data_IF_155396655788
#
_entry.id   IF_155396655788
#
_cell.length_a   1.000
_cell.length_b   1.000
_cell.length_c   1.000
_cell.angle_alpha   90.00
_cell.angle_beta   90.00
_cell.angle_gamma   90.00
#
_symmetry.space_group_name_H-M   'P 1'
#
loop_
_entity.id
_entity.type
_entity.pdbx_description
1 polymer ?
#
# COMPACT_ATOMS: atom_id res chain seq x y z
N UNK A 1 7.78 -44.84 48.36
CA UNK A 1 8.62 -43.30 47.56
C UNK A 1 9.71 -43.97 46.99
N UNK A 2 9.96 -44.50 46.38
CA UNK A 2 11.17 -44.38 45.06
C UNK A 2 10.33 -45.34 43.70
N UNK A 3 9.85 -44.24 43.15
CA UNK A 3 9.26 -44.73 41.38
C UNK A 3 8.91 -43.26 40.62
N UNK A 4 9.17 -41.92 41.11
CA UNK A 4 8.50 -40.67 40.42
C UNK A 4 9.57 -39.77 40.92
N UNK A 5 10.87 -40.45 39.95
CA UNK A 5 12.55 -39.78 39.38
C UNK A 5 13.01 -40.20 38.13
N UNK A 6 12.11 -40.52 36.86
CA UNK A 6 12.76 -41.10 36.05
C UNK A 6 11.83 -40.88 34.30
N UNK A 7 10.69 -40.30 34.53
CA UNK A 7 9.75 -39.75 33.28
C UNK A 7 9.48 -38.68 33.44
N UNK A 8 10.73 -37.55 31.93
CA UNK A 8 10.19 -36.67 31.28
C UNK A 8 11.12 -35.76 31.62
N UNK A 9 12.87 -35.92 31.52
CA UNK A 9 13.60 -35.77 30.84
C UNK A 9 13.81 -34.87 29.46
N UNK A 10 12.22 -35.30 28.92
CA UNK A 10 11.94 -35.56 27.48
C UNK A 10 11.21 -34.49 26.86
N UNK A 11 11.46 -33.11 27.64
CA UNK A 11 10.30 -32.40 27.34
C UNK A 11 10.79 -30.34 27.05
N UNK A 12 12.02 -30.70 26.93
CA UNK A 12 13.13 -29.37 26.75
C UNK A 12 13.32 -29.23 25.13
N UNK A 13 12.75 -29.80 24.83
CA UNK A 13 13.74 -29.93 22.44
C UNK A 13 12.71 -29.83 22.08
N UNK A 14 12.09 -28.81 22.00
CA UNK A 14 10.52 -28.63 21.00
C UNK A 14 10.47 -26.99 20.89
N UNK A 15 11.13 -26.58 21.56
CA UNK A 15 11.35 -24.52 21.29
C UNK A 15 12.24 -23.58 20.50
N UNK A 16 11.74 -24.80 19.17
CA UNK A 16 12.16 -23.40 17.86
C UNK A 16 12.61 -22.57 17.83
N UNK A 17 14.03 -21.78 19.24
CA UNK A 17 14.09 -20.27 18.74
C UNK A 17 14.26 -20.13 17.55
N UNK A 18 14.07 -18.97 17.10
CA UNK A 18 13.74 -18.28 16.09
C UNK A 18 15.72 -18.46 15.92
N UNK A 19 16.66 -18.95 15.15
CA UNK A 19 18.37 -18.87 14.63
C UNK A 19 18.33 -17.57 14.23
N UNK A 20 17.89 -16.51 15.02
CA UNK A 20 18.87 -15.09 14.69
C UNK A 20 20.39 -15.09 14.81
N UNK A 21 20.68 -15.55 15.86
CA UNK A 21 22.18 -15.72 16.33
C UNK A 21 22.95 -15.92 15.68
N UNK A 22 22.77 -17.05 15.03
CA UNK A 22 23.82 -17.82 13.66
C UNK A 22 24.01 -16.60 12.22
N UNK A 23 22.68 -15.95 11.93
CA UNK A 23 22.99 -15.26 10.97
C UNK A 23 23.90 -14.13 10.72
N UNK A 24 24.34 -13.52 12.09
CA UNK A 24 25.27 -12.11 11.91
C UNK A 24 26.51 -12.43 11.80
N UNK A 25 27.00 -13.80 12.00
CA UNK A 25 28.40 -14.20 12.31
C UNK A 25 28.86 -14.68 10.65
N UNK A 26 27.29 -15.66 10.23
CA UNK A 26 28.12 -15.98 8.90
C UNK A 26 27.75 -15.04 7.59
N UNK A 27 27.01 -13.85 8.13
CA UNK A 27 27.43 -12.50 7.29
C UNK A 27 28.62 -11.77 7.41
N UNK A 28 29.13 -11.41 8.49
CA UNK A 28 30.43 -11.24 9.19
C UNK A 28 31.50 -11.48 8.06
N UNK A 29 31.35 -13.22 8.03
CA UNK A 29 32.65 -13.66 7.00
C UNK A 29 32.47 -14.07 5.22
N UNK A 30 30.96 -13.47 5.00
CA UNK A 30 30.70 -13.57 3.76
C UNK A 30 31.46 -11.68 3.07
N UNK A 31 31.37 -11.24 4.61
CA UNK A 31 31.92 -9.42 4.15
C UNK A 31 33.56 -9.46 4.20
N UNK A 32 34.02 -10.46 4.74
CA UNK A 32 35.39 -11.01 5.12
C UNK A 32 36.09 -11.68 3.71
N UNK A 33 35.15 -12.43 3.13
CA UNK A 33 35.57 -12.87 1.86
C UNK A 33 35.31 -11.93 0.62
N UNK A 34 34.27 -11.21 0.69
CA UNK A 34 34.32 -9.65 -0.12
C UNK A 34 35.20 -9.39 -0.18
N UNK A 35 36.05 -8.28 1.02
CA UNK A 35 36.99 -7.46 1.00
C UNK A 35 38.39 -8.34 0.59
N UNK A 36 38.52 -9.74 0.52
CA UNK A 36 39.68 -10.23 -0.19
C UNK A 36 39.71 -10.14 -1.27
N UNK A 37 38.65 -10.15 -2.35
CA UNK A 37 38.32 -10.86 -3.81
C UNK A 37 37.94 -8.96 -4.31
N UNK A 38 38.87 -8.73 -5.61
CA UNK A 38 38.27 -7.62 -6.59
C UNK A 38 37.97 -8.45 -7.64
N UNK A 39 37.92 -9.57 -7.96
CA UNK A 39 36.81 -10.86 -8.99
C UNK A 39 35.35 -10.40 -8.97
N UNK A 40 34.55 -9.61 -9.71
CA UNK A 40 33.75 -9.24 -10.39
C UNK A 40 32.51 -9.92 -10.28
N UNK A 41 32.98 -10.73 -10.82
CA UNK A 41 32.61 -12.52 -11.41
C UNK A 41 31.84 -13.25 -9.25
N UNK A 42 33.03 -13.29 -8.96
CA UNK A 42 32.98 -13.75 -7.53
C UNK A 42 32.24 -13.25 -6.45
N UNK A 43 32.26 -11.56 -6.92
CA UNK A 43 31.78 -10.86 -5.54
C UNK A 43 30.26 -10.50 -6.18
N UNK A 44 30.05 -10.58 -7.68
CA UNK A 44 28.49 -10.59 -7.47
C UNK A 44 27.89 -11.78 -7.39
N UNK A 45 28.10 -13.10 -7.02
CA UNK A 45 27.44 -14.81 -6.49
C UNK A 45 27.31 -13.99 -5.14
N UNK A 46 28.35 -13.80 -4.14
CA UNK A 46 28.22 -13.27 -3.02
C UNK A 46 27.25 -12.60 -2.72
N UNK A 47 27.29 -11.07 -3.19
CA UNK A 47 26.19 -10.37 -2.91
C UNK A 47 24.60 -11.02 -3.58
N UNK A 48 24.58 -11.50 -4.68
CA UNK A 48 23.21 -12.05 -4.47
C UNK A 48 23.31 -13.28 -3.53
N UNK A 49 23.46 -13.97 -3.12
CA UNK A 49 23.65 -15.07 -1.67
C UNK A 49 22.90 -14.29 -0.60
N UNK A 50 23.85 -13.55 -0.68
CA UNK A 50 23.15 -12.32 0.75
C UNK A 50 22.04 -11.54 0.26
N UNK A 51 21.87 -10.72 -0.88
CA UNK A 51 20.47 -10.50 -1.37
C UNK A 51 19.24 -11.44 -1.39
N UNK A 52 19.44 -12.48 -1.24
CA UNK A 52 18.49 -13.32 -1.31
C UNK A 52 18.19 -13.78 0.29
N UNK A 53 19.02 -14.11 1.21
CA UNK A 53 18.73 -14.40 2.06
C UNK A 53 18.44 -13.22 3.28
N UNK A 54 17.97 -12.12 2.49
CA UNK A 54 17.89 -10.65 3.17
C UNK A 54 16.85 -10.17 2.61
N UNK A 55 15.94 -11.19 1.58
CA UNK A 55 14.94 -10.77 1.17
C UNK A 55 13.54 -10.48 2.14
N UNK A 56 13.34 -8.83 2.09
CA UNK A 56 11.63 -8.92 3.02
C UNK A 56 12.32 -8.22 4.32
N UNK A 57 13.77 -8.08 4.60
CA UNK A 57 14.65 -7.69 5.79
C UNK A 57 14.90 -6.11 5.60
N UNK A 58 14.90 -4.97 6.70
CA UNK A 58 15.24 -4.17 6.49
C UNK A 58 15.69 -3.44 8.12
N UNK A 59 16.56 -2.49 7.83
CA UNK A 59 16.95 -1.71 9.24
C UNK A 59 17.89 -2.74 10.23
N UNK A 60 18.56 -3.87 9.28
CA UNK A 60 19.72 -4.35 9.99
C UNK A 60 20.73 -3.72 10.54
N UNK A 61 21.76 -4.39 11.55
CA UNK A 61 22.82 -3.60 11.90
C UNK A 61 23.54 -4.59 10.91
N UNK A 62 24.51 -3.68 10.23
CA UNK A 62 25.63 -3.88 9.01
C UNK A 62 26.41 -4.89 9.88
N UNK A 63 27.08 -5.96 8.84
CA UNK A 63 27.81 -6.59 9.57
C UNK A 63 28.96 -6.10 9.93
N UNK A 64 30.15 -6.64 10.43
CA UNK A 64 31.59 -5.97 10.82
C UNK A 64 32.48 -5.44 9.49
N UNK A 65 32.79 -4.92 8.84
CA UNK A 65 33.92 -4.69 7.79
C UNK A 65 32.85 -4.04 6.57
N UNK A 66 31.28 -3.66 6.76
CA UNK A 66 30.60 -3.62 5.64
C UNK A 66 30.96 -2.30 5.29
N UNK A 67 31.04 -1.19 6.17
CA UNK A 67 31.65 0.03 5.46
C UNK A 67 32.75 0.34 5.30
N UNK A 68 33.86 -0.53 4.91
CA UNK A 68 34.81 -0.49 4.12
C UNK A 68 35.05 -1.53 3.22
N UNK A 69 33.98 -2.33 2.66
CA UNK A 69 33.91 -3.02 1.83
C UNK A 69 32.92 -2.34 0.71
N UNK A 70 31.80 -1.26 1.16
CA UNK A 70 30.75 -1.17 -0.18
C UNK A 70 31.07 0.12 -0.64
N UNK A 71 32.21 1.33 -0.36
CA UNK A 71 32.49 1.96 -0.89
C UNK A 71 33.52 1.32 -2.12
N UNK A 72 34.45 0.32 -2.08
CA UNK A 72 34.48 -0.35 -3.20
C UNK A 72 33.88 -1.43 -3.87
N UNK A 73 33.39 -1.94 -3.46
CA UNK A 73 31.92 -2.30 -4.39
C UNK A 73 31.01 -1.20 -5.34
N UNK A 74 30.67 -0.29 -4.68
CA UNK A 74 30.34 0.74 -5.09
C UNK A 74 31.17 1.72 -6.54
N UNK A 75 32.49 1.08 -6.52
CA UNK A 75 33.19 1.71 -7.80
C UNK A 75 34.02 0.56 -8.91
N UNK A 76 32.86 -1.05 -8.71
CA UNK A 76 32.76 -1.91 -9.37
C UNK A 76 32.74 -1.76 -10.63
N UNK A 77 33.57 -2.34 -11.64
CA UNK A 77 33.20 -2.19 -13.55
C UNK A 77 31.75 -3.16 -13.65
N UNK A 78 31.29 -3.67 -12.85
CA UNK A 78 30.10 -4.44 -13.03
C UNK A 78 29.05 -3.77 -12.32
N UNK A 79 28.06 -3.05 -13.15
CA UNK A 79 26.77 -2.83 -12.77
C UNK A 79 26.10 -3.18 -11.71
N UNK A 80 25.68 -4.80 -11.19
CA UNK A 80 24.78 -5.31 -11.13
C UNK A 80 25.65 -5.44 -9.47
N UNK A 81 26.92 -5.55 -9.53
CA UNK A 81 27.65 -5.76 -8.27
C UNK A 81 27.21 -4.06 -7.42
N UNK A 82 27.45 -3.10 -8.60
CA UNK A 82 27.10 -1.55 -7.52
C UNK A 82 25.69 -1.52 -7.12
N UNK A 83 24.97 -2.03 -8.04
CA UNK A 83 23.44 -1.73 -7.50
C UNK A 83 23.32 -2.72 -6.37
N UNK A 84 23.72 -3.99 -6.15
CA UNK A 84 23.35 -4.90 -5.01
C UNK A 84 24.27 -4.19 -3.33
N UNK A 85 25.00 -3.83 -3.84
CA UNK A 85 26.24 -3.19 -2.60
C UNK A 85 25.11 -2.36 -2.78
N UNK A 86 24.59 -1.23 -3.13
CA UNK A 86 23.89 -0.26 -2.83
C UNK A 86 22.24 -0.64 -1.92
N UNK A 87 21.55 -1.99 -2.59
CA UNK A 87 20.67 -2.24 -2.13
C UNK A 87 21.04 -2.98 -0.64
N UNK A 88 21.71 -3.60 -0.67
CA UNK A 88 22.39 -4.19 0.65
C UNK A 88 22.67 -2.90 1.64
N UNK A 89 23.19 -1.65 1.41
CA UNK A 89 23.86 -1.07 1.96
C UNK A 89 22.68 -0.19 3.05
N UNK A 90 21.22 -0.43 1.85
CA UNK A 90 20.06 0.28 2.33
C UNK A 90 19.84 -0.59 3.86
N UNK A 91 19.49 -1.62 3.26
CA UNK A 91 18.96 -2.77 4.27
C UNK A 91 19.61 -3.03 5.22
N UNK A 92 20.83 -2.61 5.67
CA UNK A 92 21.65 -2.37 7.26
C UNK A 92 21.46 -1.15 7.13
N UNK A 93 20.65 -0.67 6.74
CA UNK A 93 20.31 0.94 7.61
C UNK A 93 21.33 2.29 7.45
N UNK A 94 22.15 1.69 6.30
CA UNK A 94 23.28 2.93 5.78
C UNK A 94 22.70 4.27 5.89
N UNK A 95 23.29 5.39 7.14
CA UNK A 95 23.04 6.72 6.87
C UNK A 95 23.14 7.57 5.54
N UNK A 96 24.38 7.38 5.64
CA UNK A 96 25.49 7.70 4.28
C UNK A 96 24.63 7.55 3.34
N UNK A 97 24.46 6.31 2.69
CA UNK A 97 23.64 5.89 1.26
C UNK A 97 22.22 6.20 1.38
N UNK A 98 21.11 6.52 2.41
CA UNK A 98 20.31 7.39 2.53
C UNK A 98 20.14 8.58 2.55
N UNK A 99 21.46 9.07 3.02
CA UNK A 99 21.76 10.54 2.57
C UNK A 99 21.84 11.21 1.18
N UNK A 100 22.69 9.91 0.13
CA UNK A 100 22.73 10.29 -0.38
C UNK A 100 21.55 9.94 -1.52
N UNK A 101 20.71 9.43 -1.14
CA UNK A 101 19.56 9.34 -2.15
C UNK A 101 18.68 10.47 -1.71
N UNK A 102 18.62 10.97 -0.60
CA UNK A 102 17.85 12.02 0.18
C UNK A 102 18.24 13.44 -0.79
N UNK A 103 19.52 13.40 -1.34
CA UNK A 103 20.15 14.46 -1.86
C UNK A 103 19.63 14.62 -3.47
N UNK A 104 19.73 13.52 -4.31
CA UNK A 104 19.16 13.28 -5.58
C UNK A 104 17.97 13.38 -5.09
N UNK A 105 16.64 12.89 -4.11
CA UNK A 105 15.83 12.89 -4.28
C UNK A 105 15.13 14.60 -4.13
N UNK A 106 15.86 15.10 -3.73
CA UNK A 106 15.35 16.84 -3.75
C UNK A 106 16.11 17.44 -4.85
N UNK A 107 16.58 16.93 -5.23
CA UNK A 107 17.77 17.96 -6.62
C UNK A 107 16.82 17.87 -7.68
N UNK A 108 16.12 19.01 -7.72
CA UNK A 108 15.30 19.51 -9.20
C UNK A 108 16.09 19.17 -10.57
N UNK A 109 17.41 19.28 -10.53
CA UNK A 109 17.83 19.11 -11.88
C UNK A 109 18.70 17.73 -11.85
N UNK A 110 18.41 17.28 -11.20
CA UNK A 110 18.63 15.42 -11.31
C UNK A 110 17.29 15.03 -12.01
N UNK A 111 17.78 14.06 -13.15
CA UNK A 111 16.76 12.67 -14.06
C UNK A 111 15.59 12.42 -13.30
N UNK A 112 14.54 12.75 -13.83
CA UNK A 112 13.15 12.44 -13.14
C UNK A 112 13.54 10.95 -12.80
N UNK A 113 13.81 9.83 -13.52
CA UNK A 113 14.33 8.22 -13.22
C UNK A 113 14.86 8.41 -12.18
N UNK A 114 16.02 9.35 -11.74
CA UNK A 114 16.50 9.05 -10.46
C UNK A 114 16.07 9.05 -9.49
N UNK A 115 15.55 10.14 -9.46
CA UNK A 115 14.80 10.84 -8.29
C UNK A 115 13.89 9.70 -7.59
N UNK A 116 12.79 9.53 -9.00
CA UNK A 116 11.91 8.40 -8.61
C UNK A 116 12.36 7.24 -7.92
N UNK A 117 13.37 6.56 -8.46
CA UNK A 117 14.17 5.75 -7.83
C UNK A 117 14.74 5.66 -6.70
N UNK A 118 15.47 6.75 -6.29
CA UNK A 118 15.84 6.89 -4.78
C UNK A 118 14.66 7.03 -3.91
N UNK A 119 13.31 7.49 -4.64
CA UNK A 119 12.54 7.85 -3.77
C UNK A 119 11.81 6.58 -3.44
N UNK A 120 12.03 5.56 -4.26
CA UNK A 120 11.36 3.87 -4.03
C UNK A 120 12.36 3.20 -3.44
N UNK A 121 13.59 3.63 -3.18
CA UNK A 121 14.81 2.91 -2.55
C UNK A 121 15.17 3.52 -0.79
N UNK A 122 14.36 4.84 -0.85
CA UNK A 122 14.10 5.36 0.72
C UNK A 122 13.02 4.71 1.30
N UNK A 123 11.87 4.66 0.36
CA UNK A 123 10.57 3.79 1.13
C UNK A 123 10.33 2.92 1.29
N UNK A 124 11.41 2.13 0.70
CA UNK A 124 11.55 0.34 1.09
C UNK A 124 12.70 0.56 2.53
N UNK A 125 13.71 1.31 2.29
CA UNK A 125 14.64 1.47 3.52
C UNK A 125 13.55 1.94 4.76
N UNK A 126 12.47 2.52 4.73
CA UNK A 126 11.55 3.02 6.02
C UNK A 126 12.79 4.39 6.56
N UNK A 127 13.31 5.02 5.43
CA UNK A 127 14.63 6.03 5.76
C UNK A 127 13.38 7.07 6.96
N UNK A 128 14.18 7.30 8.47
CA UNK A 128 12.94 8.34 9.15
C UNK A 128 13.53 9.81 8.33
N UNK A 129 13.97 10.15 7.96
CA UNK A 129 13.95 11.78 7.29
C UNK A 129 13.08 11.84 6.22
N UNK A 130 12.70 10.80 5.42
CA UNK A 130 12.11 10.83 4.22
C UNK A 130 10.63 11.44 4.41
N UNK A 131 9.81 11.44 5.22
CA UNK A 131 8.50 11.68 5.57
C UNK A 131 8.19 13.41 5.64
N UNK A 132 9.50 13.96 5.81
CA UNK A 132 9.87 15.53 5.98
C UNK A 132 9.88 15.39 4.18
N UNK A 133 10.30 14.86 3.78
CA UNK A 133 11.15 15.20 2.49
C UNK A 133 9.43 14.88 1.61
N UNK A 134 9.07 13.86 1.50
CA UNK A 134 7.84 13.69 1.03
C UNK A 134 6.99 14.43 1.31
N UNK A 135 6.51 15.09 2.43
CA UNK A 135 5.61 16.28 2.90
C UNK A 135 5.97 17.71 1.83
N UNK A 136 7.22 18.14 1.30
CA UNK A 136 7.65 18.98 0.47
C UNK A 136 7.17 18.38 -1.30
N UNK A 137 7.37 17.34 -1.35
CA UNK A 137 7.23 16.45 -2.64
C UNK A 137 5.60 16.71 -3.43
N UNK A 138 4.47 16.77 -2.02
CA UNK A 138 3.28 17.17 -2.44
C UNK A 138 3.09 18.42 -3.43
N UNK A 139 4.18 19.02 -3.43
CA UNK A 139 4.12 20.11 -4.30
C UNK A 139 4.07 19.92 -5.45
N UNK A 140 5.57 19.49 -6.05
CA UNK A 140 6.02 18.88 -7.18
C UNK A 140 5.07 18.08 -8.33
N UNK A 141 4.06 18.52 -8.95
CA UNK A 141 3.59 17.58 -10.08
C UNK A 141 3.85 16.41 -10.39
N UNK A 142 4.80 15.89 -10.74
CA UNK A 142 5.87 14.65 -11.32
C UNK A 142 6.05 14.16 -10.06
N UNK A 143 6.12 13.74 -9.24
CA UNK A 143 6.56 13.33 -8.00
C UNK A 143 5.53 13.22 -6.74
N UNK A 144 4.37 13.95 -7.31
CA UNK A 144 3.32 14.05 -5.92
C UNK A 144 2.54 12.68 -5.81
N UNK A 145 2.22 11.68 -6.92
CA UNK A 145 1.59 10.82 -6.57
C UNK A 145 2.01 9.71 -5.50
N UNK A 146 3.71 9.69 -6.16
CA UNK A 146 4.76 8.44 -5.63
C UNK A 146 4.44 8.95 -4.25
N UNK A 147 5.25 10.81 -3.60
CA UNK A 147 5.14 11.04 -2.52
C UNK A 147 3.67 11.01 -2.04
N UNK A 148 2.76 11.04 -2.44
CA UNK A 148 1.18 10.47 -1.93
C UNK A 148 1.47 9.74 -0.94
N UNK A 149 1.45 8.08 -2.22
CA UNK A 149 1.88 6.39 -1.74
C UNK A 149 2.70 6.45 -0.45
N UNK A 150 4.04 6.97 -0.94
CA UNK A 150 4.79 6.67 0.35
C UNK A 150 5.16 7.09 1.40
N UNK A 151 4.12 8.42 1.96
CA UNK A 151 3.37 8.86 3.12
C UNK A 151 2.98 7.65 3.91
N UNK A 152 2.42 6.75 3.34
CA UNK A 152 1.09 5.94 3.83
C UNK A 152 2.54 4.71 4.84
N UNK A 153 3.38 4.66 4.51
CA UNK A 153 4.70 4.04 5.31
C UNK A 153 5.02 4.57 6.45
N UNK A 154 4.87 5.81 7.02
CA UNK A 154 4.73 6.34 7.80
C UNK A 154 3.83 6.98 8.86
N UNK A 155 4.04 6.77 10.25
CA UNK A 155 3.27 7.30 11.00
C UNK A 155 3.19 8.95 11.64
N UNK A 156 2.91 9.64 11.14
CA UNK A 156 2.76 10.97 11.17
C UNK A 156 1.51 11.87 11.52
N UNK A 157 1.84 12.71 12.56
CA UNK A 157 0.70 13.55 12.90
C UNK A 157 0.37 14.69 11.67
N UNK A 158 1.11 15.06 10.64
CA UNK A 158 1.52 16.41 9.72
C UNK A 158 1.23 15.60 8.47
N UNK A 159 1.29 14.00 8.21
CA UNK A 159 0.54 13.64 7.06
C UNK A 159 -1.04 14.22 6.72
N UNK A 160 -1.82 13.46 7.15
CA UNK A 160 -3.21 14.23 7.06
C UNK A 160 -3.41 15.67 6.64
N UNK A 161 -3.23 16.85 7.56
CA UNK A 161 -3.30 17.63 7.39
C UNK A 161 -3.11 18.17 6.26
N UNK A 162 -1.28 17.66 5.41
CA UNK A 162 -1.03 18.20 4.26
C UNK A 162 -1.53 17.43 3.16
N UNK A 163 -2.14 16.46 3.27
CA UNK A 163 -2.76 15.77 2.48
C UNK A 163 -4.04 16.83 1.72
N UNK A 164 -4.74 16.75 2.70
CA UNK A 164 -6.08 17.11 2.63
C UNK A 164 -5.57 18.89 2.38
N UNK A 165 -5.08 19.58 2.56
CA UNK A 165 -4.48 20.64 2.11
C UNK A 165 -4.52 20.87 0.61
N UNK A 166 -3.91 20.14 0.01
CA UNK A 166 -3.91 19.93 -1.38
C UNK A 166 -4.97 19.14 -2.29
N UNK A 167 -5.76 18.45 -1.39
CA UNK A 167 -7.06 17.13 -1.83
C UNK A 167 -7.86 18.09 -2.94
N UNK A 168 -8.22 19.38 -3.02
CA UNK A 168 -9.09 19.45 -3.66
C UNK A 168 -8.84 20.14 -4.88
N UNK A 169 -6.99 20.34 -5.45
CA UNK A 169 -5.93 20.39 -6.53
C UNK A 169 -5.68 19.10 -7.21
N UNK A 170 -6.09 18.03 -6.69
CA UNK A 170 -5.99 17.11 -6.92
C UNK A 170 -6.47 16.30 -8.46
N UNK A 171 -6.17 15.68 -9.46
CA UNK A 171 -6.89 15.05 -10.34
C UNK A 171 -7.23 13.94 -9.72
N UNK A 172 -8.04 13.00 -10.45
CA UNK A 172 -8.76 11.96 -9.89
C UNK A 172 -7.93 10.70 -9.36
N UNK A 173 -6.64 10.54 -10.06
CA UNK A 173 -5.56 9.48 -9.72
C UNK A 173 -4.66 10.21 -8.30
N UNK A 174 -4.30 11.53 -8.80
CA UNK A 174 -4.31 11.94 -6.96
C UNK A 174 -5.15 12.12 -5.80
N UNK A 175 -6.31 12.13 -6.43
CA UNK A 175 -6.99 12.14 -5.25
C UNK A 175 -7.47 10.34 -4.41
N UNK A 176 -7.06 9.73 -5.26
CA UNK A 176 -7.24 8.37 -5.02
C UNK A 176 -5.94 7.54 -4.12
N UNK A 177 -4.93 8.24 -4.56
CA UNK A 177 -3.76 7.94 -3.97
C UNK A 177 -3.55 8.84 -2.41
N UNK A 178 -4.25 9.72 -2.57
CA UNK A 178 -4.65 10.45 -1.34
C UNK A 178 -5.46 9.52 -0.57
N UNK A 179 -6.78 9.51 -0.95
CA UNK A 179 -7.64 8.67 -0.04
C UNK A 179 -7.46 7.98 0.31
N UNK A 180 -6.45 6.78 -0.36
CA UNK A 180 -5.64 5.37 0.22
C UNK A 180 -4.89 5.53 1.02
N UNK A 181 -3.55 6.54 0.92
CA UNK A 181 -2.81 7.08 2.26
C UNK A 181 -3.42 7.49 3.55
N UNK A 182 -4.67 8.02 3.37
CA UNK A 182 -5.10 8.24 4.75
C UNK A 182 -5.86 7.01 5.16
N UNK A 183 -6.55 6.65 4.01
CA UNK A 183 -7.11 5.21 5.00
C UNK A 183 -6.02 4.11 5.22
N UNK A 184 -4.67 4.54 4.99
CA UNK A 184 -3.78 3.25 5.38
C UNK A 184 -3.85 3.01 7.20
N UNK A 185 -4.27 3.55 7.62
CA UNK A 185 -4.01 3.91 9.01
C UNK A 185 -5.18 4.42 10.27
N UNK A 186 -5.83 4.06 11.20
CA UNK A 186 -6.70 4.41 11.85
C UNK A 186 -6.52 5.70 12.48
N UNK A 187 -5.10 6.40 12.77
CA UNK A 187 -5.12 7.87 12.85
C UNK A 187 -5.33 8.72 11.85
N UNK A 188 -5.02 7.93 10.59
CA UNK A 188 -5.21 8.78 10.02
C UNK A 188 -6.88 8.97 8.98
N UNK A 189 -7.46 8.09 9.05
CA UNK A 189 -8.77 7.44 9.16
C UNK A 189 -9.45 8.22 9.98
N UNK A 190 -9.48 8.28 11.13
CA UNK A 190 -10.02 9.17 12.25
C UNK A 190 -9.88 10.70 11.05
N UNK A 191 -8.96 11.18 11.16
CA UNK A 191 -8.51 12.58 10.30
C UNK A 191 -9.31 12.61 9.01
N UNK A 192 -9.19 11.69 7.70
CA UNK A 192 -9.83 12.05 6.92
C UNK A 192 -11.63 11.77 7.40
N UNK A 193 -12.36 11.38 8.20
CA UNK A 193 -13.79 11.20 8.53
C UNK A 193 -13.84 12.61 9.21
N UNK A 194 -13.01 13.72 9.90
CA UNK A 194 -13.43 14.81 10.52
C UNK A 194 -13.31 15.65 8.83
N UNK A 195 -12.50 15.39 7.86
CA UNK A 195 -12.50 15.88 6.85
C UNK A 195 -13.93 15.38 5.37
N UNK A 196 -14.15 14.50 5.81
CA UNK A 196 -15.93 14.91 5.61
C UNK A 196 -16.92 15.22 6.38
N UNK A 197 -16.72 15.04 7.58
CA UNK A 197 -17.66 15.99 8.08
C UNK A 197 -17.34 17.44 8.02
N UNK A 198 -16.43 17.95 8.13
CA UNK A 198 -16.12 19.61 7.44
C UNK A 198 -16.32 19.56 6.13
N UNK A 199 -16.68 18.62 5.36
CA UNK A 199 -17.07 18.65 3.87
C UNK A 199 -15.93 19.42 3.41
N UNK A 200 -14.55 18.96 3.74
CA UNK A 200 -13.60 19.61 2.96
C UNK A 200 -13.10 18.17 1.69
N UNK A 201 -13.27 17.08 2.08
CA UNK A 201 -13.96 15.88 1.55
C UNK A 201 -15.35 15.54 1.07
N UNK A 202 -15.83 15.40 -0.40
CA UNK A 202 -17.18 15.03 -0.32
C UNK A 202 -17.29 13.75 0.21
N UNK A 203 -18.50 12.96 0.55
CA UNK A 203 -18.56 11.83 0.87
C UNK A 203 -18.46 10.55 -0.50
N UNK A 204 -19.15 11.55 -1.48
CA UNK A 204 -19.31 11.08 -2.57
C UNK A 204 -17.96 10.51 -3.53
N UNK A 205 -16.96 11.62 -3.16
CA UNK A 205 -15.43 11.08 -3.65
C UNK A 205 -14.83 10.25 -3.20
N UNK A 206 -15.62 9.63 -1.94
CA UNK A 206 -15.16 7.96 -1.57
C UNK A 206 -15.25 6.96 -2.20
N UNK A 207 -13.99 6.40 -2.96
CA UNK A 207 -14.19 4.98 -3.42
C UNK A 207 -14.87 4.07 -2.33
N UNK A 208 -15.88 2.68 -3.18
CA UNK A 208 -16.15 1.66 -2.18
C UNK A 208 -15.09 1.26 -1.94
N UNK A 209 -13.69 0.71 -2.35
CA UNK A 209 -12.62 0.29 -1.76
C UNK A 209 -12.29 1.20 -0.53
N UNK A 210 -12.30 2.16 -1.03
CA UNK A 210 -11.11 2.65 0.22
C UNK A 210 -12.45 3.09 1.67
N UNK A 211 -13.99 2.81 1.21
CA UNK A 211 -14.64 2.73 2.32
C UNK A 211 -14.29 1.11 3.19
N UNK A 212 -14.18 0.08 2.37
CA UNK A 212 -13.52 -1.24 2.92
C UNK A 212 -12.82 -0.95 3.90
N UNK A 213 -11.60 -0.28 3.41
CA UNK A 213 -10.06 -0.61 3.30
C UNK A 213 -10.27 0.36 4.95
N UNK A 214 -11.17 1.78 5.12
CA UNK A 214 -11.51 2.07 6.35
C UNK A 214 -12.57 1.33 7.63
N UNK A 215 -13.50 0.66 6.91
CA UNK A 215 -13.92 -0.47 7.97
C UNK A 215 -13.39 -1.78 8.46
N UNK A 216 -12.04 -2.44 7.79
CA UNK A 216 -10.99 -3.27 8.10
C UNK A 216 -10.91 -2.74 9.35
N UNK A 217 -10.45 -1.66 9.54
CA UNK A 217 -10.06 -1.11 11.00
C UNK A 217 -10.64 -1.17 12.04
N UNK A 218 -11.64 -1.74 12.11
CA UNK A 218 -12.65 -2.58 13.17
C UNK A 218 -13.19 -1.20 14.24
N UNK A 219 -12.94 -0.13 13.78
CA UNK A 219 -13.12 1.07 14.70
C UNK A 219 -14.86 1.75 14.72
N UNK A 220 -15.26 1.32 15.80
CA UNK A 220 -16.86 1.67 16.29
C UNK A 220 -17.43 3.13 15.88
N UNK A 221 -16.15 3.87 15.85
CA UNK A 221 -16.38 5.41 15.36
C UNK A 221 -16.09 5.85 14.13
N UNK A 222 -15.41 5.50 13.41
CA UNK A 222 -14.97 5.51 11.88
C UNK A 222 -16.64 4.14 11.34
N UNK A 223 -16.99 3.45 11.42
CA UNK A 223 -17.68 2.73 11.08
C UNK A 223 -19.06 3.32 11.49
N UNK A 224 -19.64 3.84 12.58
CA UNK A 224 -20.74 4.57 12.46
C UNK A 224 -20.77 6.15 11.71
N UNK A 225 -19.75 6.38 11.44
CA UNK A 225 -20.17 7.70 10.81
C UNK A 225 -19.90 7.27 9.14
N UNK A 226 -19.03 6.17 8.71
CA UNK A 226 -19.38 5.58 7.64
C UNK A 226 -20.96 5.31 7.71
N UNK A 227 -21.75 4.33 8.15
CA UNK A 227 -22.88 4.25 7.94
C UNK A 227 -23.75 5.31 7.99
N UNK A 228 -23.64 6.20 8.34
CA UNK A 228 -24.51 7.47 8.48
C UNK A 228 -24.05 8.42 7.43
N UNK A 229 -22.91 8.10 6.58
CA UNK A 229 -22.83 8.96 5.17
C UNK A 229 -22.94 7.70 3.87
N UNK A 230 -22.75 6.79 4.53
CA UNK A 230 -22.60 5.71 3.22
C UNK A 230 -23.97 5.05 3.32
N UNK A 231 -25.09 4.72 4.40
CA UNK A 231 -26.18 4.39 4.91
C UNK A 231 -27.24 4.84 4.01
N UNK A 232 -27.13 6.38 3.95
CA UNK A 232 -27.53 7.70 3.81
C UNK A 232 -27.38 8.37 2.68
N UNK A 233 -26.42 8.15 1.33
CA UNK A 233 -26.09 8.62 0.20
C UNK A 233 -26.93 9.22 -0.58
N UNK A 234 -27.10 10.64 -0.41
CA UNK A 234 -28.23 11.58 -1.39
C UNK A 234 -29.54 11.54 -0.60
N UNK A 235 -30.58 12.27 -0.61
CA UNK A 235 -32.02 12.73 -0.20
C UNK A 235 -31.80 12.63 -1.68
N UNK A 236 -31.85 11.15 -1.91
CA UNK A 236 -33.00 11.33 -4.04
C UNK A 236 -33.81 11.80 -3.63
N UNK A 237 -34.03 12.85 -4.90
CA UNK A 237 -35.29 13.48 -5.12
C UNK A 237 -35.82 12.79 -4.45
N UNK A 238 -37.29 12.85 -3.93
CA UNK A 238 -38.54 11.91 -3.36
C UNK A 238 -38.83 11.40 -4.63
N UNK A 239 -39.04 11.87 -6.30
CA UNK A 239 -39.15 11.48 -7.47
C UNK A 239 -38.64 10.21 -7.77
N UNK A 240 -37.36 10.28 -7.35
CA UNK A 240 -36.28 9.25 -7.73
C UNK A 240 -36.40 8.16 -6.46
N UNK A 241 -36.61 8.48 -5.33
CA UNK A 241 -36.80 7.43 -4.21
C UNK A 241 -38.26 6.77 -4.68
N UNK A 242 -39.61 7.05 -4.50
CA UNK A 242 -40.35 6.87 -5.29
C UNK A 242 -40.21 5.93 -6.68
N UNK A 243 -39.05 6.10 -7.20
CA UNK A 243 -39.00 5.15 -8.13
C UNK A 243 -38.17 4.33 -7.84
N UNK A 244 -37.29 4.37 -6.87
CA UNK A 244 -36.30 3.08 -6.35
C UNK A 244 -37.35 2.22 -5.57
N UNK A 245 -38.05 2.92 -4.83
CA UNK A 245 -39.10 1.97 -4.07
C UNK A 245 -40.06 1.32 -5.06
N UNK A 246 -40.46 1.88 -6.43
CA UNK A 246 -41.25 0.45 -7.46
C UNK A 246 -40.63 -0.36 -7.94
N UNK A 247 -39.17 -0.12 -7.96
CA UNK A 247 -38.62 -0.95 -8.83
C UNK A 247 -37.99 -1.79 -7.65
N UNK A 248 -37.60 -1.67 -6.08
CA UNK A 248 -37.20 -2.15 -5.50
C UNK A 248 -38.70 -3.31 -5.04
N UNK A 249 -39.61 -3.17 -4.96
CA UNK A 249 -41.13 -3.85 -4.74
C UNK A 249 -41.39 -4.68 -5.68
N UNK A 250 -40.96 -4.40 -7.64
CA UNK A 250 -40.72 -5.34 -8.10
C UNK A 250 -40.13 -6.52 -8.12
N UNK A 251 -39.13 -6.02 -7.86
CA UNK A 251 -37.65 -7.04 -7.35
C UNK A 251 -38.08 -8.13 -7.00
N UNK A 252 -38.57 -7.38 -5.18
CA UNK A 252 -38.64 -8.50 -4.45
C UNK A 252 -40.12 -9.00 -4.07
N UNK A 253 -41.17 -9.17 -5.31
CA UNK A 253 -42.20 -9.57 -5.59
C UNK A 253 -41.86 -11.14 -5.96
N UNK A 254 -42.24 -12.14 -5.22
CA UNK A 254 -42.08 -13.70 -6.29
C UNK A 254 -42.22 -13.72 -7.06
N UNK A 255 -41.76 -13.69 -7.93
CA UNK A 255 -41.69 -14.05 -9.43
C UNK A 255 -42.19 -15.91 -9.59
N UNK A 256 -43.55 -16.05 -10.76
CA UNK A 256 -43.49 -17.15 -10.91
C UNK A 256 -42.22 -18.01 -11.94
N UNK A 257 -41.76 -17.22 -12.33
CA UNK A 257 -40.54 -17.47 -13.53
C UNK A 257 -39.50 -17.61 -12.73
N UNK A 258 -38.44 -18.78 -12.80
CA UNK A 258 -37.49 -19.61 -12.47
C UNK A 258 -36.15 -18.22 -13.15
N UNK A 259 -34.85 -17.84 -11.86
CA UNK A 259 -34.43 -17.16 -12.07
C UNK A 259 -33.06 -17.52 -13.36
N UNK A 260 -32.83 -16.26 -14.44
CA UNK A 260 -32.01 -16.93 -15.36
C UNK A 260 -30.86 -16.52 -15.21
N UNK A 261 -29.90 -16.92 -14.66
CA UNK A 261 -28.36 -16.33 -14.76
C UNK A 261 -27.74 -15.65 -15.89
N UNK A 262 -27.33 -16.70 -16.97
CA UNK A 262 -27.37 -16.65 -18.81
C UNK A 262 -28.06 -15.54 -18.78
N UNK A 263 -28.69 -15.40 -19.08
CA UNK A 263 -29.77 -14.28 -19.49
C UNK A 263 -29.54 -13.02 -19.07
N UNK A 264 -28.91 -12.64 -17.31
CA UNK A 264 -28.78 -11.80 -16.73
C UNK A 264 -27.17 -11.35 -16.90
N UNK A 265 -26.10 -12.13 -17.42
CA UNK A 265 -24.86 -11.91 -18.10
C UNK A 265 -25.30 -11.58 -19.20
N UNK A 266 -25.79 -11.72 -19.63
CA UNK A 266 -26.18 -11.72 -21.40
C UNK A 266 -26.81 -9.60 -21.72
N UNK A 267 -27.56 -9.65 -20.72
CA UNK A 267 -28.13 -8.08 -20.48
C UNK A 267 -27.00 -7.46 -20.38
N UNK A 268 -25.99 -7.48 -19.17
CA UNK A 268 -25.00 -6.75 -18.51
C UNK A 268 -23.95 -6.36 -19.96
N UNK A 269 -23.33 -7.76 -20.41
CA UNK A 269 -22.14 -7.72 -21.67
C UNK A 269 -23.25 -6.37 -22.96
N UNK A 270 -24.14 -6.67 -23.18
CA UNK A 270 -25.18 -5.80 -23.63
C UNK A 270 -25.22 -4.12 -23.37
N UNK A 271 -25.32 -3.87 -22.31
CA UNK A 271 -25.92 -2.36 -21.78
C UNK A 271 -24.45 -2.25 -20.71
N UNK A 272 -23.77 -2.92 -20.22
CA UNK A 272 -23.16 -2.04 -18.87
C UNK A 272 -21.74 -2.55 -19.33
N UNK A 273 -21.59 -3.58 -19.82
CA UNK A 273 -20.08 -4.01 -20.08
C UNK A 273 -19.41 -3.32 -21.61
N UNK A 274 -19.89 -1.84 -22.07
CA UNK A 274 -19.52 -1.33 -22.96
C UNK A 274 -19.02 0.13 -21.91
N UNK A 275 -19.10 -0.04 -20.83
CA UNK A 275 -18.18 1.15 -19.43
C UNK A 275 -17.90 0.52 -18.78
N UNK A 276 -18.48 -0.75 -18.14
CA UNK A 276 -17.78 -1.06 -16.22
C UNK A 276 -16.93 -2.55 -16.96
N UNK A 277 -16.69 -2.76 -16.05
CA UNK A 277 -15.59 -4.07 -15.72
C UNK A 277 -16.66 -4.94 -14.90
N UNK A 278 -16.48 -6.33 -15.10
CA UNK A 278 -17.06 -7.21 -14.38
C UNK A 278 -16.27 -8.76 -14.81
N UNK A 279 -15.48 -9.21 -13.73
CA UNK A 279 -14.49 -10.49 -13.89
C UNK A 279 -13.84 -10.27 -14.82
N UNK A 280 -13.13 -8.87 -14.46
CA UNK A 280 -12.11 -9.19 -16.10
C UNK A 280 -12.68 -8.46 -16.96
N UNK A 281 -13.77 -8.91 -17.75
CA UNK A 281 -14.36 -8.47 -18.87
C UNK A 281 -15.49 -7.04 -18.62
N UNK A 282 -15.56 -6.53 -20.13
CA UNK A 282 -15.95 -5.24 -20.29
C UNK A 282 -14.92 -3.64 -20.78
N UNK A 283 -15.51 -3.07 -20.46
CA UNK A 283 -14.50 -1.29 -21.07
C UNK A 283 -14.07 -0.90 -19.43
N UNK A 284 -13.60 0.03 -19.56
CA UNK A 284 -13.09 0.71 -18.32
C UNK A 284 -13.27 2.58 -18.55
N UNK A 285 -14.28 2.60 -19.18
CA UNK A 285 -15.00 4.57 -19.19
C UNK A 285 -15.31 4.45 -17.99
N UNK A 286 -16.06 3.73 -17.09
CA UNK A 286 -16.74 3.38 -15.36
C UNK A 286 -15.79 2.46 -14.96
N UNK A 287 -16.19 2.16 -13.94
CA UNK A 287 -15.45 1.85 -12.68
C UNK A 287 -15.30 -0.53 -12.61
N UNK A 288 -14.25 -0.48 -11.88
CA UNK A 288 -14.77 -2.25 -12.25
C UNK A 288 -15.40 -2.48 -10.91
N UNK A 289 -16.70 -3.12 -11.59
CA UNK A 289 -18.23 -3.08 -10.18
C UNK A 289 -17.89 -4.89 -9.76
N UNK A 290 -16.69 -5.85 -10.20
CA UNK A 290 -16.41 -6.75 -9.77
C UNK A 290 -16.87 -6.97 -7.98
N UNK A 291 -15.94 -6.10 -7.35
CA UNK A 291 -15.80 -6.16 -5.89
C UNK A 291 -17.04 -4.91 -5.19
N UNK A 292 -17.93 -4.86 -6.56
CA UNK A 292 -19.57 -3.74 -5.92
C UNK A 292 -20.26 -4.88 -5.13
N UNK A 293 -20.96 -3.79 -3.83
CA UNK A 293 -22.17 -4.22 -3.26
C UNK A 293 -23.26 -4.88 -4.40
N UNK A 294 -23.41 -5.59 -5.30
CA UNK A 294 -23.57 -6.12 -5.82
C UNK A 294 -24.84 -7.07 -5.75
N UNK A 295 -24.69 -7.82 -4.30
CA UNK A 295 -26.12 -8.58 -3.49
C UNK A 295 -26.95 -7.37 -2.53
N UNK A 296 -26.34 -6.42 -2.86
CA UNK A 296 -27.48 -5.14 -2.23
C UNK A 296 -28.05 -4.69 -2.89
N UNK A 297 -29.52 -4.54 -3.27
CA UNK A 297 -30.45 -4.35 -4.16
C UNK A 297 -30.89 -2.88 -4.18
N UNK A 298 -30.76 -2.03 -2.68
CA UNK A 298 -30.62 -0.65 -2.42
C UNK A 298 -29.05 -0.21 -3.08
N UNK A 299 -28.21 -0.60 -2.54
CA UNK A 299 -27.14 -0.33 -3.36
C UNK A 299 -27.11 -0.37 -4.99
N UNK A 300 -27.30 -1.47 -5.50
CA UNK A 300 -27.80 -1.38 -7.38
C UNK A 300 -28.70 -0.55 -7.83
N UNK A 301 -29.73 -0.38 -7.19
CA UNK A 301 -30.64 0.59 -7.53
C UNK A 301 -30.72 2.10 -7.47
N UNK A 302 -29.93 2.39 -6.34
CA UNK A 302 -29.47 4.25 -5.98
C UNK A 302 -28.66 4.02 -7.13
N UNK A 303 -27.42 3.07 -7.36
CA UNK A 303 -26.46 3.84 -8.43
C UNK A 303 -26.97 3.85 -9.97
N UNK A 304 -27.95 3.18 -10.24
CA UNK A 304 -28.78 2.78 -11.43
C UNK A 304 -29.81 3.79 -11.75
N UNK A 305 -30.07 4.45 -10.86
CA UNK A 305 -31.24 5.12 -10.50
C UNK A 305 -31.17 6.58 -10.73
N UNK A 306 -29.81 6.82 -9.73
CA UNK A 306 -29.31 8.23 -9.29
C UNK A 306 -28.01 8.13 -9.18
N UNK A 307 -27.35 7.81 -10.42
CA UNK A 307 -25.94 8.04 -10.65
C UNK A 307 -25.12 9.06 -10.46
N UNK A 308 -24.25 8.98 -9.32
CA UNK A 308 -23.34 10.64 -9.32
C UNK A 308 -22.32 10.77 -10.65
#
# INVERSE_FOLDING_TARGET
MKRFLLLLLASVMWMSLPTCAQDAEALEVLVGVLKGSDDPGFQLDILKGIAAALQGQRNLKPPKGWEAVAPRLAKSPDAEVRQLSQSLSLIFGSKVAMAALRKILVDRKAELADRQKAMAALVAARDAKLQVVLLGLLHEPALRREALRGLGAFEDAKTPPAILKIFAKLDTAGKRDALTTLASRVSFAKALMRAIEKSVVKANELPADIVRQLRVHGQKDINAKLDKLWGVIRSTPEVKLREIAKYKKLLEAKSSRPVNLSKGRALFQRTCAQCHKLYGEGGEIGPDITGSNRNNLDYLLTNMLDPN
#
